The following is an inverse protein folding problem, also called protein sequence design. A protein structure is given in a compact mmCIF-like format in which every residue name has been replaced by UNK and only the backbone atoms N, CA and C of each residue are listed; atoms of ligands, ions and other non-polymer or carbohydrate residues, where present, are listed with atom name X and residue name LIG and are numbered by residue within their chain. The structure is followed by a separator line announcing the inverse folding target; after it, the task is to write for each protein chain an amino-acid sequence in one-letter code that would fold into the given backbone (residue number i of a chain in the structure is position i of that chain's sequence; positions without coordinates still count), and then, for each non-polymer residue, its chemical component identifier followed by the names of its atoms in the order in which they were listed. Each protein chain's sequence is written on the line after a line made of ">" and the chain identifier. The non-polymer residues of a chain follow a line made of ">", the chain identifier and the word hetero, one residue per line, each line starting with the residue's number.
data_IF_711495586443
#
_entry.id   IF_711495586443
#
_cell.length_a   1.000
_cell.length_b   1.000
_cell.length_c   1.000
_cell.angle_alpha   90.00
_cell.angle_beta   90.00
_cell.angle_gamma   90.00
#
_symmetry.space_group_name_H-M   'P 1'
#
loop_
_entity.id
_entity.type
_entity.pdbx_description
1 polymer ?
#
# COMPACT_ATOMS: atom_id res chain seq x y z
N UNK A 1 7.57 -7.59 -21.02
CA UNK A 1 6.64 -7.14 -19.58
C UNK A 1 5.62 -6.30 -19.72
N UNK A 2 4.52 -6.63 -19.85
CA UNK A 2 3.69 -6.43 -20.01
C UNK A 2 2.81 -5.43 -18.95
N UNK A 3 2.49 -4.24 -19.61
CA UNK A 3 1.81 -2.96 -18.70
C UNK A 3 0.63 -3.21 -18.68
N UNK A 4 -0.07 -3.23 -17.54
CA UNK A 4 -1.90 -2.48 -17.01
C UNK A 4 -2.35 -1.34 -17.16
N UNK A 5 -2.91 -0.95 -18.03
CA UNK A 5 -3.98 0.45 -18.34
C UNK A 5 -4.42 0.94 -16.83
N UNK A 6 -4.63 2.39 -16.64
CA UNK A 6 -5.06 2.53 -15.35
C UNK A 6 -6.19 2.30 -15.19
N UNK A 7 -7.54 2.35 -15.75
CA UNK A 7 -8.93 1.77 -15.80
C UNK A 7 -8.70 0.42 -15.10
N UNK A 8 -8.20 -0.35 -15.36
CA UNK A 8 -7.74 -1.92 -14.63
C UNK A 8 -7.16 -1.47 -13.52
N UNK A 9 -6.53 -0.85 -12.87
CA UNK A 9 -5.94 -0.63 -11.81
C UNK A 9 -7.20 0.49 -10.54
N UNK A 10 -7.82 1.07 -11.14
CA UNK A 10 -9.69 1.99 -10.40
C UNK A 10 -9.92 0.53 -10.18
N UNK A 11 -10.78 -0.97 -11.19
CA UNK A 11 -11.62 -1.57 -11.36
C UNK A 11 -10.91 -2.25 -10.06
N UNK A 12 -9.75 -2.70 -10.33
CA UNK A 12 -8.86 -3.61 -9.28
C UNK A 12 -9.40 -3.20 -7.56
N UNK A 13 -8.83 -1.50 -7.41
CA UNK A 13 -9.65 -1.02 -5.99
C UNK A 13 -10.53 -1.32 -5.65
N UNK A 14 -11.81 -0.65 -6.64
CA UNK A 14 -12.96 -1.13 -6.26
C UNK A 14 -13.44 -2.31 -5.58
N UNK A 15 -13.07 -3.35 -6.68
CA UNK A 15 -12.86 -4.92 -6.62
C UNK A 15 -12.51 -5.10 -4.91
N UNK A 16 -11.15 -5.09 -4.99
CA UNK A 16 -10.40 -5.13 -3.52
C UNK A 16 -11.41 -4.23 -2.55
N UNK A 17 -11.97 -3.17 -2.29
CA UNK A 17 -12.83 -2.56 -1.52
C UNK A 17 -14.09 -3.71 -1.51
N UNK A 18 -14.47 -3.92 -2.28
CA UNK A 18 -16.47 -4.62 -2.20
C UNK A 18 -15.84 -6.00 -1.32
N UNK A 19 -14.75 -6.91 -1.66
CA UNK A 19 -14.29 -8.08 -0.54
C UNK A 19 -13.62 -7.84 0.37
N UNK A 20 -13.11 -6.93 1.08
CA UNK A 20 -12.63 -6.78 2.22
C UNK A 20 -13.89 -6.51 2.87
N UNK A 21 -14.79 -5.62 3.17
CA UNK A 21 -15.85 -5.96 3.62
C UNK A 21 -16.53 -7.18 4.38
N UNK A 22 -15.76 -8.29 4.13
CA UNK A 22 -16.48 -9.56 4.72
C UNK A 22 -15.62 -10.75 4.50
N UNK A 23 -14.32 -10.50 4.48
CA UNK A 23 -13.09 -11.13 4.73
C UNK A 23 -11.97 -10.53 4.27
N UNK A 24 -10.75 -11.22 4.80
CA UNK A 24 -9.43 -10.96 4.40
C UNK A 24 -9.63 -12.06 2.52
N UNK A 25 -8.55 -10.66 2.36
CA UNK A 25 -8.00 -11.12 0.45
C UNK A 25 -6.68 -11.08 0.33
N UNK A 26 -6.09 -12.41 -0.65
CA UNK A 26 -5.12 -11.93 -1.31
C UNK A 26 -5.28 -11.82 -2.60
N UNK A 27 -4.15 -11.17 -3.17
CA UNK A 27 -3.93 -10.52 -4.62
C UNK A 27 -2.92 -11.25 -5.03
N UNK A 28 -2.87 -11.98 -6.14
CA UNK A 28 -1.74 -12.34 -6.67
C UNK A 28 -1.61 -11.59 -8.24
N UNK A 29 -0.49 -10.90 -8.18
CA UNK A 29 0.16 -10.06 -9.40
C UNK A 29 1.21 -10.95 -10.27
N UNK A 30 0.89 -10.56 -11.25
CA UNK A 30 1.83 -11.20 -12.73
C UNK A 30 2.40 -10.19 -12.80
N UNK A 31 4.04 -10.25 -13.40
CA UNK A 31 4.56 -9.55 -13.73
C UNK A 31 4.38 -8.55 -14.47
N UNK A 32 4.93 -7.42 -14.29
CA UNK A 32 4.22 -6.70 -15.18
C UNK A 32 4.27 -5.21 -14.35
N UNK A 33 4.47 -3.89 -15.22
CA UNK A 33 3.75 -2.38 -14.80
C UNK A 33 2.16 -2.26 -14.99
N UNK A 34 2.07 -2.34 -13.16
CA UNK A 34 0.94 -1.69 -12.45
C UNK A 34 0.69 -0.34 -12.57
N UNK A 35 -0.05 0.80 -13.62
CA UNK A 35 0.72 2.17 -13.26
C UNK A 35 -0.84 2.66 -12.22
N UNK A 36 -0.15 3.16 -11.04
CA UNK A 36 -1.38 3.13 -9.82
C UNK A 36 -1.48 4.96 -10.49
N UNK A 37 -3.04 5.48 -10.82
CA UNK A 37 -3.94 6.46 -11.43
C UNK A 37 -4.70 6.59 -10.10
N UNK A 38 -4.79 7.90 -9.67
CA UNK A 38 -5.42 8.25 -9.03
C UNK A 38 -5.12 8.51 -7.33
N UNK A 39 -6.14 8.93 -6.76
CA UNK A 39 -5.86 8.30 -5.14
C UNK A 39 -6.91 7.17 -4.79
N UNK A 40 -6.11 5.74 -4.62
CA UNK A 40 -6.52 5.34 -4.44
C UNK A 40 -6.59 4.59 -2.69
N UNK A 41 -7.64 4.66 -2.73
CA UNK A 41 -8.49 4.84 -1.36
C UNK A 41 -9.08 3.28 -1.11
N UNK A 42 -7.90 2.64 -0.18
CA UNK A 42 -8.46 1.03 0.14
C UNK A 42 -9.13 0.84 1.51
N UNK A 43 -10.29 0.36 2.08
CA UNK A 43 -10.44 0.36 3.45
C UNK A 43 -10.56 -0.64 4.00
N UNK A 44 -9.49 -0.81 4.40
CA UNK A 44 -9.15 -2.13 5.20
C UNK A 44 -10.11 -2.86 6.79
N UNK A 45 -11.32 -2.92 6.14
CA UNK A 45 -11.77 -3.75 6.90
C UNK A 45 -11.07 -5.17 7.79
N UNK A 46 -10.47 -6.02 6.96
CA UNK A 46 -9.67 -7.01 7.04
C UNK A 46 -8.48 -7.37 6.45
N UNK A 47 -7.69 -8.09 6.45
CA UNK A 47 -6.60 -8.65 5.56
C UNK A 47 -6.25 -7.88 4.33
N UNK A 48 -5.35 -7.88 3.74
CA UNK A 48 -4.98 -7.75 2.62
C UNK A 48 -3.66 -7.78 2.30
N UNK A 49 -3.48 -9.32 1.01
CA UNK A 49 -2.03 -9.61 1.08
C UNK A 49 -1.68 -9.28 -0.52
N UNK A 50 -0.87 -8.40 -0.65
CA UNK A 50 -0.20 -8.48 -2.59
C UNK A 50 0.77 -9.83 -2.81
N UNK A 51 0.66 -10.55 -3.06
CA UNK A 51 1.48 -11.09 -3.41
C UNK A 51 2.20 -10.97 -5.09
N UNK A 52 3.27 -9.97 -5.51
CA UNK A 52 3.71 -9.79 -6.76
C UNK A 52 4.91 -11.53 -6.99
N UNK A 53 4.80 -11.45 -8.41
CA UNK A 53 5.59 -12.22 -9.30
C UNK A 53 7.05 -11.43 -9.23
N UNK A 54 8.11 -12.28 -9.95
CA UNK A 54 9.45 -11.89 -9.70
C UNK A 54 9.61 -10.00 -10.40
N UNK A 55 8.69 -9.74 -11.37
CA UNK A 55 9.26 -8.30 -11.92
C UNK A 55 7.69 -7.52 -11.77
N UNK A 56 7.01 -7.82 -10.73
CA UNK A 56 5.85 -6.87 -10.38
C UNK A 56 5.88 -5.73 -10.06
N UNK A 57 5.62 -4.55 -10.71
CA UNK A 57 6.14 -2.89 -10.26
C UNK A 57 4.80 -2.27 -9.92
N UNK A 58 4.89 -1.94 -8.94
CA UNK A 58 3.44 -0.71 -8.91
C UNK A 58 3.99 1.20 -9.28
N UNK A 59 3.66 1.31 -10.43
CA UNK A 59 4.63 2.40 -10.91
C UNK A 59 3.04 3.97 -10.46
N UNK A 60 3.80 4.73 -9.68
CA UNK A 60 2.96 5.98 -9.22
C UNK A 60 2.90 7.04 -10.71
N UNK A 61 3.47 7.14 -11.42
CA UNK A 61 2.80 7.88 -12.51
C UNK A 61 3.70 8.82 -12.73
N UNK A 62 4.69 9.56 -11.32
CA UNK A 62 5.24 10.63 -11.24
C UNK A 62 4.10 12.02 -11.25
N UNK A 63 3.05 11.74 -10.10
CA UNK A 63 2.27 12.39 -10.14
C UNK A 63 2.44 12.75 -8.66
N UNK A 64 1.80 14.03 -8.09
CA UNK A 64 1.66 14.54 -6.63
C UNK A 64 -0.14 13.31 -5.96
N UNK A 65 -0.83 13.15 -6.84
CA UNK A 65 -2.22 12.86 -7.04
C UNK A 65 -2.19 10.93 -6.81
N UNK A 66 -1.07 10.50 -7.25
CA UNK A 66 -1.18 8.98 -7.29
C UNK A 66 -0.40 8.09 -6.33
N UNK A 67 -1.14 7.86 -5.24
CA UNK A 67 -0.46 7.45 -3.69
C UNK A 67 -1.86 6.25 -3.25
N UNK A 68 -1.34 5.52 -2.96
CA UNK A 68 -1.92 4.51 -2.00
C UNK A 68 -2.60 5.56 -0.90
N UNK A 69 -3.94 5.19 -0.50
CA UNK A 69 -4.43 5.59 0.81
C UNK A 69 -5.08 4.26 1.80
N UNK A 70 -4.82 3.94 2.74
CA UNK A 70 -5.05 2.92 2.93
C UNK A 70 -5.70 3.47 4.48
N UNK A 71 -6.78 2.85 4.59
CA UNK A 71 -7.55 3.33 5.54
C UNK A 71 -7.97 2.48 6.70
N UNK A 72 -7.43 2.00 8.20
CA UNK A 72 -7.88 0.82 8.77
C UNK A 72 -9.05 1.02 9.37
N UNK A 73 -9.67 0.31 9.44
CA UNK A 73 -11.69 0.81 9.27
C UNK A 73 -11.82 -0.41 10.84
N UNK A 74 -12.52 0.29 11.77
CA UNK A 74 -13.04 0.39 12.68
C UNK A 74 -13.73 -1.63 12.90
N UNK A 75 -13.40 -2.30 13.87
CA UNK A 75 -14.35 -3.70 14.21
C UNK A 75 -12.98 -4.79 14.56
N UNK A 76 -12.59 -4.93 13.05
CA UNK A 76 -11.72 -6.65 13.22
C UNK A 76 -10.10 -5.82 13.72
N UNK A 77 -9.67 -6.32 14.61
CA UNK A 77 -8.94 -6.31 15.78
C UNK A 77 -7.47 -7.17 14.74
N UNK A 78 -6.37 -6.96 14.92
CA UNK A 78 -4.98 -7.29 14.19
C UNK A 78 -4.89 -7.72 12.96
N UNK A 79 -5.32 -6.56 11.95
CA UNK A 79 -5.68 -6.38 10.46
C UNK A 79 -4.27 -6.71 10.00
N UNK A 80 -4.28 -7.43 9.04
CA UNK A 80 -2.45 -7.54 8.18
C UNK A 80 -2.82 -6.54 6.54
N UNK A 81 -1.42 -5.89 6.58
CA UNK A 81 -1.03 -5.43 5.19
C UNK A 81 0.07 -5.60 5.01
N UNK A 82 -0.09 -6.85 3.57
CA UNK A 82 1.45 -7.41 3.21
C UNK A 82 1.67 -7.03 1.36
N UNK A 83 3.33 -6.60 1.19
CA UNK A 83 3.48 -6.61 0.41
C UNK A 83 4.74 -7.69 -0.06
N UNK A 84 4.46 -8.33 -0.93
CA UNK A 84 5.31 -9.59 -1.01
C UNK A 84 5.78 -9.36 -2.49
N UNK A 85 7.25 -9.44 -3.03
CA UNK A 85 7.89 -9.22 -4.28
C UNK A 85 7.44 -8.14 -4.77
N UNK A 86 7.64 -6.87 -4.56
CA UNK A 86 6.68 -5.54 -5.73
C UNK A 86 8.05 -4.52 -4.95
N UNK A 87 7.94 -3.86 -6.19
CA UNK A 87 8.91 -2.46 -6.65
C UNK A 87 7.81 -1.81 -6.64
N UNK A 88 7.96 -0.70 -5.63
CA UNK A 88 7.44 0.48 -5.80
C UNK A 88 7.80 1.57 -6.57
N UNK A 89 7.70 1.97 -7.51
CA UNK A 89 8.32 3.37 -7.87
C UNK A 89 7.82 5.09 -8.42
N UNK A 90 8.20 6.08 -8.03
CA UNK A 90 7.73 6.85 -8.30
C UNK A 90 8.94 7.88 -9.03
N UNK A 91 9.62 7.60 -9.98
CA UNK A 91 10.18 8.36 -10.87
C UNK A 91 11.09 9.93 -10.45
N UNK A 92 11.84 10.28 -10.80
CA UNK A 92 13.10 11.72 -10.70
C UNK A 92 11.81 12.59 -11.25
N UNK A 93 12.23 14.17 -10.95
CA UNK A 93 11.87 15.29 -11.77
C UNK A 93 10.57 16.21 -11.04
N UNK A 94 9.61 15.36 -10.53
CA UNK A 94 8.20 15.79 -10.20
C UNK A 94 7.89 16.14 -8.81
N UNK A 95 8.47 15.49 -7.81
CA UNK A 95 8.04 15.69 -6.35
C UNK A 95 8.49 16.65 -5.88
N UNK A 96 7.17 17.42 -4.89
CA UNK A 96 7.50 18.19 -3.74
C UNK A 96 8.13 17.12 -2.36
N UNK A 97 8.89 17.66 -1.72
CA UNK A 97 9.03 16.88 -0.61
C UNK A 97 8.06 16.09 0.23
N UNK A 98 6.88 16.91 0.08
CA UNK A 98 5.48 16.20 0.62
C UNK A 98 4.46 15.12 -0.25
N UNK A 99 5.26 14.76 -1.20
CA UNK A 99 4.32 13.27 -2.17
C UNK A 99 4.89 12.33 -1.67
N UNK A 100 3.59 11.53 -0.99
CA UNK A 100 3.53 10.14 -0.76
C UNK A 100 3.36 8.90 -1.47
N UNK A 101 4.23 8.03 -1.36
CA UNK A 101 3.51 6.40 -2.17
C UNK A 101 2.77 6.08 -1.70
N UNK A 102 2.39 6.17 0.01
CA UNK A 102 1.63 5.46 0.36
C UNK A 102 1.48 7.03 1.75
N UNK A 103 -0.17 6.38 1.91
CA UNK A 103 -0.57 7.34 3.16
C UNK A 103 -1.49 6.22 3.93
N UNK A 104 -1.22 6.26 5.44
CA UNK A 104 -2.06 5.32 5.81
C UNK A 104 -2.38 6.34 7.65
N UNK A 105 -4.35 5.82 7.60
CA UNK A 105 -4.60 6.45 8.53
C UNK A 105 -5.66 5.32 9.48
N UNK A 106 -5.82 5.42 10.55
CA UNK A 106 -6.54 4.76 11.67
C UNK A 106 -8.30 5.24 11.84
N UNK A 107 -9.33 4.40 11.84
CA UNK A 107 -10.57 4.89 12.39
C UNK A 107 -11.00 5.07 13.80
N UNK A 108 -9.75 4.05 14.11
CA UNK A 108 -10.31 4.15 15.94
C UNK A 108 -8.62 4.19 16.60
N UNK A 109 -8.50 5.06 17.78
CA UNK A 109 -7.21 4.65 18.60
C UNK A 109 -6.63 3.17 19.15
N UNK A 110 -7.82 2.32 19.29
CA UNK A 110 -7.68 0.97 19.45
C UNK A 110 -6.87 0.28 18.48
N UNK A 111 -6.90 0.23 17.49
CA UNK A 111 -7.16 -0.52 16.29
C UNK A 111 -5.06 -0.96 15.86
N UNK A 112 -5.60 -2.46 15.97
CA UNK A 112 -4.23 -3.33 16.31
C UNK A 112 -3.97 -3.74 14.50
N UNK A 113 -2.67 -2.84 14.19
CA UNK A 113 -2.75 -3.67 12.32
C UNK A 113 -1.20 -3.63 12.50
N UNK A 114 -1.24 -4.62 11.67
CA UNK A 114 0.45 -4.72 10.87
C UNK A 114 0.86 -4.43 9.34
N UNK A 115 1.47 -3.70 9.13
CA UNK A 115 1.87 -3.39 7.70
C UNK A 115 3.76 -3.60 7.38
N UNK A 116 3.26 -5.05 6.48
CA UNK A 116 4.70 -5.92 6.15
C UNK A 116 5.25 -5.71 4.41
N UNK A 117 6.39 -5.21 4.55
CA UNK A 117 6.96 -5.48 3.10
C UNK A 117 7.84 -6.18 3.09
N UNK A 118 7.74 -7.61 2.24
CA UNK A 118 8.75 -8.59 2.51
C UNK A 118 9.39 -8.54 1.02
N UNK A 119 10.64 -8.24 0.84
CA UNK A 119 11.34 -8.47 -0.49
C UNK A 119 11.01 -7.48 -1.27
N UNK A 120 10.37 -6.46 -1.07
CA UNK A 120 10.12 -5.24 -1.73
C UNK A 120 11.52 -4.08 -2.19
N UNK A 121 11.07 -3.40 -3.49
CA UNK A 121 12.14 -2.78 -3.94
C UNK A 121 11.82 -1.49 -3.96
N UNK A 122 12.01 -0.31 -3.00
CA UNK A 122 11.38 0.85 -2.96
C UNK A 122 12.36 1.63 -4.05
N UNK A 123 12.10 2.06 -5.44
CA UNK A 123 13.19 2.65 -6.56
C UNK A 123 12.65 3.82 -7.05
N UNK A 124 13.76 4.92 -6.90
CA UNK A 124 13.76 6.23 -7.07
C UNK A 124 12.70 7.37 -6.90
N UNK A 125 11.94 6.56 -5.75
CA UNK A 125 11.13 7.65 -5.05
C UNK A 125 11.32 8.55 -4.31
N UNK A 126 11.11 9.82 -5.13
CA UNK A 126 11.29 11.09 -4.72
C UNK A 126 10.12 11.65 -3.67
N UNK A 127 10.59 12.16 -2.62
CA UNK A 127 9.71 12.23 -1.35
C UNK A 127 9.20 11.20 -0.24
N UNK A 128 8.53 10.66 0.35
CA UNK A 128 8.23 10.24 1.31
C UNK A 128 7.50 8.81 1.07
N UNK A 129 7.71 7.55 1.31
CA UNK A 129 7.50 6.35 1.01
C UNK A 129 6.31 5.77 1.83
N UNK A 130 5.84 6.30 2.68
CA UNK A 130 5.04 5.73 3.77
C UNK A 130 4.59 7.09 5.04
N UNK A 131 3.92 7.62 4.90
CA UNK A 131 3.43 8.61 5.61
C UNK A 131 2.18 7.80 6.69
N UNK A 132 2.40 8.06 7.96
CA UNK A 132 1.73 7.52 9.29
C UNK A 132 0.99 8.35 9.71
N UNK A 133 -0.23 8.73 9.39
CA UNK A 133 -1.09 9.53 10.19
C UNK A 133 -1.78 8.94 11.24
N UNK A 134 -1.12 9.05 12.91
CA UNK A 134 -1.44 8.41 14.02
C UNK A 134 -2.65 9.35 14.69
N UNK A 135 -3.75 9.12 14.97
CA UNK A 135 -4.45 9.76 15.98
C UNK A 135 -3.47 9.36 17.40
N UNK A 136 -3.82 10.07 18.45
CA UNK A 136 -2.57 9.86 19.80
C UNK A 136 -3.26 8.50 20.43
N UNK A 137 -2.71 7.80 20.70
CA UNK A 137 -2.91 6.06 20.80
C UNK A 137 -2.45 5.70 22.16
N UNK A 138 -2.46 5.32 23.26
CA UNK A 138 -2.00 4.68 24.31
C UNK A 138 -1.67 3.56 23.96
N UNK A 139 -0.70 3.06 23.60
CA UNK A 139 0.20 2.20 22.93
C UNK A 139 -0.60 1.04 23.31
N UNK A 140 -1.50 0.04 22.63
CA UNK A 140 -2.66 -0.70 22.62
C UNK A 140 -1.52 -2.21 22.37
N UNK A 141 -0.95 -1.85 21.33
CA UNK A 141 0.18 -2.60 20.63
C UNK A 141 1.23 -3.02 21.16
N UNK A 142 2.09 -4.24 21.20
CA UNK A 142 3.57 -4.05 22.03
C UNK A 142 3.91 -4.87 20.93
N UNK A 143 3.67 -5.09 19.27
CA UNK A 143 4.19 -5.39 18.32
C UNK A 143 4.55 -3.75 17.30
N UNK A 144 6.00 -3.76 16.57
CA UNK A 144 5.86 -3.42 15.33
C UNK A 144 4.74 -3.05 14.82
N UNK A 145 4.48 -2.08 14.37
CA UNK A 145 3.12 -1.94 13.47
C UNK A 145 3.59 -1.89 11.76
N UNK A 146 5.07 -1.39 11.18
CA UNK A 146 5.57 -1.23 9.81
C UNK A 146 6.67 -2.52 9.95
N UNK A 147 6.60 -3.41 9.26
CA UNK A 147 7.87 -4.34 8.70
C UNK A 147 8.42 -4.19 7.56
N UNK A 148 9.74 -4.20 7.86
CA UNK A 148 10.55 -4.04 6.04
C UNK A 148 11.39 -5.22 6.02
N UNK A 149 11.01 -6.54 5.78
CA UNK A 149 12.01 -7.45 5.40
C UNK A 149 12.55 -7.90 4.56
N UNK A 150 13.95 -7.58 4.29
CA UNK A 150 14.68 -7.62 2.76
C UNK A 150 14.28 -6.89 1.71
N UNK A 151 13.72 -5.61 2.38
CA UNK A 151 13.34 -4.20 1.16
C UNK A 151 14.97 -3.83 1.03
N UNK A 152 14.97 -3.06 -0.01
CA UNK A 152 15.99 -2.12 -0.57
C UNK A 152 15.29 -0.96 -1.16
N UNK A 153 16.03 -0.06 -0.43
CA UNK A 153 15.71 1.60 -0.91
C UNK A 153 17.16 2.10 -1.67
N UNK A 154 16.68 2.61 -3.03
CA UNK A 154 17.80 2.68 -4.38
C UNK A 154 16.64 3.89 -5.01
#
# INVERSE_FOLDING_TARGET
>A
MDSYDENSFMSLVDNINSKLLTSSLTINLKDGIYKVSSNNHLYLHDSLIFNGDKDTIFDFQKTRKTQFYFHFSAGVVDKKLIFNNITFTNFENFGSEVSNVMSFETEDTTDRYLVEFNNCIFLNNNGINNNIKLSCVKSVQKTPQFIYNNCKFM
#
